data_IF_785955137575
#
_entry.id   IF_785955137575
#
_cell.length_a   1.000
_cell.length_b   1.000
_cell.length_c   1.000
_cell.angle_alpha   90.00
_cell.angle_beta   90.00
_cell.angle_gamma   90.00
#
_symmetry.space_group_name_H-M   'P 1'
#
loop_
_entity.id
_entity.type
_entity.pdbx_description
1 polymer ?
#
# COMPACT_ATOMS: atom_id res chain seq x y z
N UNK A 1 -3.79 -18.00 3.92
CA UNK A 1 -4.54 -17.65 5.37
C UNK A 1 -3.37 -17.60 6.46
N UNK A 2 -3.07 -16.34 7.08
CA UNK A 2 -2.41 -16.15 8.22
C UNK A 2 -1.32 -14.77 7.94
N UNK A 3 -0.94 -14.24 9.07
CA UNK A 3 0.20 -13.36 8.60
C UNK A 3 0.62 -13.50 7.55
N UNK A 4 1.11 -12.20 6.82
CA UNK A 4 2.69 -12.02 5.77
C UNK A 4 3.49 -12.05 6.08
N UNK A 5 4.54 -13.45 5.93
CA UNK A 5 5.94 -13.20 6.31
C UNK A 5 6.93 -12.50 6.07
N UNK A 6 7.38 -11.68 6.54
CA UNK A 6 9.15 -10.95 6.59
C UNK A 6 9.91 -10.89 5.50
N UNK A 7 9.94 -12.22 4.75
CA UNK A 7 10.78 -11.97 3.87
C UNK A 7 12.25 -11.76 4.34
N UNK A 8 13.01 -11.17 5.53
CA UNK A 8 13.50 -10.67 5.72
C UNK A 8 15.35 -10.92 5.24
N UNK A 9 15.26 -12.25 5.22
CA UNK A 9 16.25 -12.96 4.78
C UNK A 9 15.89 -12.97 3.10
N UNK A 10 15.35 -12.57 2.41
CA UNK A 10 15.42 -13.12 0.92
C UNK A 10 16.26 -11.64 0.01
N UNK A 11 17.36 -12.24 0.40
CA UNK A 11 18.06 -10.98 0.06
C UNK A 11 17.99 -10.24 -1.60
N UNK A 12 17.73 -11.44 -2.43
CA UNK A 12 17.84 -11.31 -3.86
C UNK A 12 16.17 -11.27 -4.31
N UNK A 13 15.44 -11.10 -3.75
CA UNK A 13 14.34 -10.40 -3.76
C UNK A 13 13.55 -9.40 -4.60
N UNK A 14 13.34 -9.40 -5.99
CA UNK A 14 12.82 -8.56 -6.44
C UNK A 14 11.33 -8.54 -7.11
N UNK A 15 10.24 -9.53 -7.06
CA UNK A 15 9.16 -9.77 -7.30
C UNK A 15 8.68 -10.83 -6.05
N UNK A 16 7.60 -9.85 -5.67
CA UNK A 16 6.63 -10.79 -4.52
C UNK A 16 4.93 -10.22 -4.83
N UNK A 17 4.37 -11.31 -5.31
CA UNK A 17 2.89 -11.17 -5.88
C UNK A 17 2.41 -11.99 -4.74
N UNK A 18 1.40 -11.35 -3.86
CA UNK A 18 0.76 -12.12 -3.12
C UNK A 18 -1.10 -11.26 -3.23
N UNK A 19 -1.30 -11.14 -3.95
CA UNK A 19 -2.55 -10.31 -3.94
C UNK A 19 -3.72 -11.35 -3.77
N UNK A 20 -5.00 -10.86 -3.71
CA UNK A 20 -6.12 -11.42 -3.64
C UNK A 20 -5.95 -12.85 -2.51
N UNK A 21 -5.46 -12.46 -1.56
CA UNK A 21 -5.41 -13.93 -0.59
C UNK A 21 -5.82 -13.56 0.21
N UNK A 22 -6.25 -14.15 1.42
CA UNK A 22 -6.46 -14.21 2.65
C UNK A 22 -5.51 -13.43 4.09
N UNK A 23 -4.23 -13.04 3.66
CA UNK A 23 -3.19 -12.48 4.91
C UNK A 23 -3.69 -11.56 5.17
N UNK A 24 -3.49 -11.59 6.42
CA UNK A 24 -3.53 -10.55 7.73
C UNK A 24 -2.57 -10.02 8.59
N UNK A 25 -3.21 -9.27 9.46
CA UNK A 25 -1.84 -8.89 10.53
C UNK A 25 -1.08 -7.55 9.84
N UNK A 26 -0.29 -7.19 10.23
CA UNK A 26 0.22 -6.15 10.15
C UNK A 26 1.48 -6.23 8.82
N UNK A 27 2.24 -5.25 8.10
CA UNK A 27 3.39 -5.36 7.61
C UNK A 27 4.66 -5.07 8.66
N UNK A 28 5.45 -5.94 8.71
CA UNK A 28 6.06 -6.37 9.71
C UNK A 28 7.30 -5.38 9.72
N UNK A 29 7.75 -4.56 10.53
CA UNK A 29 8.63 -3.57 10.73
C UNK A 29 10.15 -4.36 9.92
N UNK A 30 10.41 -5.75 10.17
CA UNK A 30 11.34 -6.34 9.21
C UNK A 30 11.36 -6.63 8.15
N UNK A 31 10.12 -6.27 7.06
CA UNK A 31 9.71 -6.45 5.78
C UNK A 31 11.06 -5.99 4.61
N UNK A 32 11.23 -7.33 3.89
CA UNK A 32 12.92 -7.34 3.52
C UNK A 32 14.22 -6.92 3.75
N UNK A 33 13.94 -6.39 5.13
CA UNK A 33 15.07 -5.79 5.72
C UNK A 33 16.22 -5.93 5.28
N UNK A 34 16.75 -7.22 5.16
CA UNK A 34 18.06 -7.42 4.49
C UNK A 34 18.43 -7.68 2.89
N UNK A 35 17.53 -6.55 2.13
CA UNK A 35 17.56 -7.04 1.03
C UNK A 35 18.39 -5.87 0.77
N UNK A 36 19.77 -6.10 -0.34
CA UNK A 36 20.94 -6.22 -1.07
C UNK A 36 20.14 -5.12 -2.71
N UNK A 37 18.89 -4.82 -3.04
CA UNK A 37 18.35 -4.67 -4.27
C UNK A 37 17.59 -2.92 -3.33
N UNK A 38 18.21 -2.16 -2.12
CA UNK A 38 17.70 -1.19 -1.82
C UNK A 38 17.53 0.19 -2.70
N UNK A 39 18.72 -0.21 -3.68
CA UNK A 39 18.64 1.17 -5.03
C UNK A 39 18.30 0.62 -6.33
N UNK A 40 17.97 -0.64 -6.57
CA UNK A 40 17.25 -1.33 -7.60
C UNK A 40 15.65 -1.70 -7.65
N UNK A 41 15.26 -1.62 -8.78
CA UNK A 41 13.37 -1.83 -8.61
C UNK A 41 13.25 -2.82 -8.16
N UNK A 42 12.15 -2.91 -6.72
CA UNK A 42 11.59 -4.17 -6.04
C UNK A 42 10.18 -3.63 -6.36
N UNK A 43 9.18 -4.92 -6.46
CA UNK A 43 8.41 -4.79 -7.14
C UNK A 43 6.97 -5.66 -6.15
N UNK A 44 5.95 -5.40 -4.96
CA UNK A 44 5.64 -6.22 -4.27
C UNK A 44 3.96 -5.65 -4.57
N UNK A 45 3.47 -6.43 -4.82
CA UNK A 45 1.75 -6.69 -4.76
C UNK A 45 1.22 -7.62 -3.33
N UNK A 46 0.55 -6.60 -2.66
CA UNK A 46 -0.40 -7.18 -1.76
C UNK A 46 -1.63 -6.80 -1.71
N UNK A 47 -2.03 -6.39 -2.84
CA UNK A 47 -3.64 -5.73 -3.22
C UNK A 47 -4.49 -6.73 -2.57
N UNK A 48 -5.97 -6.78 -2.01
CA UNK A 48 -7.17 -7.48 -2.05
C UNK A 48 -6.55 -8.68 -1.30
N UNK A 49 -6.12 -8.32 0.33
CA UNK A 49 -5.72 -9.26 1.43
C UNK A 49 -6.70 -8.17 2.99
N UNK A 50 -6.16 -8.98 3.64
CA UNK A 50 -7.01 -8.11 4.67
C UNK A 50 -5.43 -7.99 5.92
N UNK A 51 -4.37 -7.30 5.56
CA UNK A 51 -3.32 -6.67 5.97
C UNK A 51 -4.27 -5.53 6.51
N UNK A 52 -3.85 -5.13 7.93
CA UNK A 52 -3.96 -3.77 8.67
C UNK A 52 -2.87 -3.13 9.74
N UNK A 53 -3.26 -1.94 9.93
CA UNK A 53 -2.31 -1.15 10.99
C UNK A 53 -1.38 0.16 9.77
N UNK A 54 -0.40 0.59 9.85
CA UNK A 54 0.71 0.85 9.31
C UNK A 54 1.84 0.31 8.90
N UNK A 55 1.80 1.02 7.86
CA UNK A 55 3.16 0.83 6.86
C UNK A 55 4.29 1.49 7.50
N UNK A 56 5.65 0.23 6.90
CA UNK A 56 6.53 0.23 8.16
C UNK A 56 7.56 1.89 7.85
N UNK A 57 8.00 2.62 8.31
CA UNK A 57 9.03 3.57 7.58
C UNK A 57 10.09 3.06 7.39
N UNK A 58 10.76 1.53 7.96
CA UNK A 58 11.71 1.03 7.34
C UNK A 58 12.04 1.02 5.95
N UNK A 59 10.86 0.74 5.12
CA UNK A 59 10.86 0.31 3.45
C UNK A 59 11.21 1.98 3.31
N UNK A 60 11.17 2.92 3.76
CA UNK A 60 12.06 4.15 3.54
C UNK A 60 13.52 3.87 3.00
N UNK A 61 13.95 3.05 3.35
CA UNK A 61 15.30 2.14 3.35
C UNK A 61 15.70 1.95 1.42
N UNK A 62 14.76 1.62 0.95
CA UNK A 62 14.42 1.31 -0.48
C UNK A 62 14.15 3.08 -1.83
N UNK A 63 15.21 2.79 -2.40
CA UNK A 63 14.88 4.26 -3.13
C UNK A 63 13.82 3.88 -4.33
N UNK A 64 13.58 3.03 -5.13
CA UNK A 64 12.91 2.10 -5.86
C UNK A 64 11.56 0.74 -5.16
N UNK A 65 10.74 1.15 -4.70
CA UNK A 65 10.12 0.42 -4.04
C UNK A 65 8.91 0.75 -4.91
N UNK A 66 8.41 -0.83 -5.48
CA UNK A 66 6.38 -0.38 -6.57
C UNK A 66 5.96 -1.24 -5.35
N UNK A 67 5.04 -0.62 -4.30
CA UNK A 67 4.57 -1.47 -3.16
C UNK A 67 2.70 -1.30 -3.11
N UNK A 68 2.10 -2.16 -3.84
CA UNK A 68 0.69 -2.30 -3.90
C UNK A 68 0.13 -2.64 -2.78
N UNK A 69 -0.81 -2.02 -2.31
CA UNK A 69 -1.41 -2.16 -0.75
C UNK A 69 -3.34 -1.75 -0.97
N UNK A 70 -3.59 -1.09 -2.46
CA UNK A 70 -4.77 -1.19 -1.95
C UNK A 70 -5.96 -1.96 -2.12
N UNK A 71 -7.25 -1.69 -1.06
CA UNK A 71 -8.33 -3.03 -1.00
C UNK A 71 -7.66 -4.02 0.56
N UNK A 72 -6.95 -3.42 1.27
CA UNK A 72 -6.68 -3.73 2.58
C UNK A 72 -6.88 -2.51 3.65
N UNK A 73 -6.56 -2.90 5.08
CA UNK A 73 -7.32 -2.31 6.65
C UNK A 73 -6.00 -1.50 6.74
N UNK A 74 -5.19 -0.14 5.99
CA UNK A 74 -4.13 0.04 5.98
C UNK A 74 -4.81 1.27 7.04
N UNK A 75 -4.19 2.46 7.73
CA UNK A 75 -4.61 3.15 8.38
C UNK A 75 -3.61 4.56 8.68
N UNK A 76 -2.30 4.00 8.18
CA UNK A 76 -1.35 5.13 7.93
C UNK A 76 -0.37 5.10 7.79
N UNK A 77 0.15 6.07 6.80
CA UNK A 77 1.16 6.03 6.13
C UNK A 77 2.35 6.99 6.58
N UNK A 78 3.82 6.53 7.09
CA UNK A 78 4.25 7.64 7.51
C UNK A 78 4.67 8.70 6.47
N UNK A 79 4.34 9.75 6.77
CA UNK A 79 5.48 11.06 6.33
C UNK A 79 7.00 10.37 5.25
N UNK A 80 7.88 9.85 5.88
CA UNK A 80 8.87 9.97 5.20
C UNK A 80 8.67 9.13 3.99
N UNK A 81 7.53 8.18 4.03
CA UNK A 81 7.75 7.68 2.64
C UNK A 81 6.85 8.17 1.75
N UNK A 82 6.11 9.42 1.84
CA UNK A 82 5.55 10.38 0.96
C UNK A 82 6.57 11.21 0.71
N UNK A 83 7.70 11.44 0.32
CA UNK A 83 8.80 12.06 -0.21
C UNK A 83 9.21 11.13 -0.28
N UNK A 84 9.53 10.00 -0.86
CA UNK A 84 10.44 8.89 -1.53
C UNK A 84 9.90 8.98 -3.20
N UNK A 85 11.45 9.67 -3.46
CA UNK A 85 10.70 10.06 -5.44
C UNK A 85 10.64 8.98 -6.22
N UNK A 86 11.35 8.20 -6.16
CA UNK A 86 11.38 6.95 -6.73
C UNK A 86 10.40 5.60 -6.75
N UNK A 87 9.63 5.62 -5.58
CA UNK A 87 8.55 5.03 -5.34
C UNK A 87 7.55 5.05 -6.23
N UNK A 88 6.40 4.02 -6.24
CA UNK A 88 5.26 3.92 -7.54
C UNK A 88 5.81 4.37 -8.56
N UNK A 89 7.06 4.39 -9.14
CA UNK A 89 7.35 4.68 -10.27
C UNK A 89 7.66 6.08 -10.81
N UNK A 90 7.82 6.80 -9.56
CA UNK A 90 7.41 8.40 -9.71
C UNK A 90 6.48 9.04 -9.30
N UNK A 91 5.38 8.04 -8.93
CA UNK A 91 3.55 8.38 -8.57
C UNK A 91 3.78 9.30 -6.93
N UNK A 92 4.32 9.06 -6.19
CA UNK A 92 5.01 9.40 -4.84
C UNK A 92 5.67 10.72 -5.04
N UNK A 93 6.66 11.31 -6.02
CA UNK A 93 7.22 12.59 -6.64
C UNK A 93 6.29 13.47 -6.83
N UNK A 94 5.17 12.96 -7.17
CA UNK A 94 3.96 13.71 -8.08
C UNK A 94 2.70 13.76 -7.15
N UNK A 95 2.21 13.39 -6.38
CA UNK A 95 1.28 13.42 -5.67
C UNK A 95 1.01 12.81 -4.44
N UNK A 96 2.51 12.92 -4.01
CA UNK A 96 2.60 12.54 -2.21
C UNK A 96 2.22 10.95 -1.87
N UNK A 97 1.62 10.99 -0.84
CA UNK A 97 0.90 10.00 0.24
C UNK A 97 -0.43 8.93 -1.06
N UNK A 98 -0.76 10.47 -1.82
CA UNK A 98 -1.81 9.56 -2.88
C UNK A 98 -1.53 8.38 -3.66
N UNK A 99 -0.24 8.44 -4.20
CA UNK A 99 0.64 8.04 -4.87
C UNK A 99 0.42 6.38 -4.60
N UNK A 100 1.14 6.21 -3.17
CA UNK A 100 1.12 4.72 -2.09
C UNK A 100 -0.33 4.56 -2.03
N UNK A 101 -1.58 5.55 -1.44
CA UNK A 101 -2.99 5.08 -1.40
C UNK A 101 -3.45 5.98 -1.38
N UNK A 102 -4.94 6.48 -1.81
CA UNK A 102 -5.58 7.18 -1.44
C UNK A 102 -6.05 7.42 -0.04
N UNK A 103 -6.48 8.55 0.83
CA UNK A 103 -6.72 9.06 2.01
C UNK A 103 -7.90 8.24 2.07
N UNK A 104 -8.52 8.19 3.40
CA UNK A 104 -9.59 7.97 4.06
C UNK A 104 -10.68 8.60 3.50
N UNK A 105 -12.11 8.09 3.70
CA UNK A 105 -13.21 8.97 2.92
C UNK A 105 -12.79 9.33 1.61
N UNK A 106 -12.45 8.14 0.92
CA UNK A 106 -12.11 8.24 -0.79
C UNK A 106 -12.09 7.38 -1.23
N UNK A 107 -12.13 6.87 -2.44
CA UNK A 107 -11.62 5.56 -3.21
C UNK A 107 -11.06 5.68 -4.63
N UNK A 108 -10.55 4.63 -5.02
CA UNK A 108 -10.06 5.04 -6.46
C UNK A 108 -9.90 2.96 -6.61
N UNK A 109 -11.28 2.95 -7.99
CA UNK A 109 -11.27 1.63 -8.24
C UNK A 109 -9.87 0.91 -8.79
N UNK A 110 -9.27 -0.53 -8.34
CA UNK A 110 -8.74 -1.70 -9.43
C UNK A 110 -7.16 -0.86 -8.54
N UNK A 111 -6.97 0.37 -8.25
CA UNK A 111 -5.65 0.39 -7.10
C UNK A 111 -5.72 0.83 -5.79
N UNK A 112 -6.46 1.74 -5.35
CA UNK A 112 -6.46 2.18 -4.42
C UNK A 112 -5.33 3.13 -4.29
N UNK A 113 -5.01 4.16 -5.33
CA UNK A 113 -4.18 4.83 -5.17
C UNK A 113 -3.95 5.49 -6.39
N UNK A 114 -3.34 7.18 -6.16
CA UNK A 114 -3.69 8.05 -7.93
C UNK A 114 -2.21 7.25 -8.54
N UNK A 115 -2.93 7.29 -9.50
CA UNK A 115 -1.64 6.68 -10.61
C UNK A 115 -1.47 7.76 -11.50
N UNK A 116 -2.16 8.87 -11.63
CA UNK A 116 -1.97 9.50 -12.88
C UNK A 116 -2.52 11.34 -12.79
N UNK A 117 -2.58 12.00 -12.81
CA UNK A 117 -3.13 13.67 -12.96
C UNK A 117 -4.38 13.81 -13.05
N UNK A 118 -5.26 12.93 -14.29
CA UNK A 118 -6.64 12.95 -14.07
C UNK A 118 -7.19 12.01 -13.47
N UNK A 119 -5.94 11.10 -12.39
CA UNK A 119 -6.83 10.03 -11.67
C UNK A 119 -6.88 10.06 -10.36
N UNK A 120 -7.46 11.27 -9.74
CA UNK A 120 -7.87 11.38 -8.19
C UNK A 120 -8.53 10.88 -7.87
N UNK A 121 -8.07 10.31 -6.35
CA UNK A 121 -8.68 9.76 -5.18
C UNK A 121 -10.30 10.52 -5.17
N UNK A 122 -11.80 9.41 -5.64
CA UNK A 122 -13.19 9.94 -5.69
C UNK A 122 -13.62 10.00 -4.31
N UNK A 123 -14.01 11.15 -3.91
CA UNK A 123 -14.97 11.18 -2.30
C UNK A 123 -15.69 10.32 -1.95
N UNK A 124 -16.18 9.53 -1.18
CA UNK A 124 -17.29 9.13 -1.00
C UNK A 124 -18.68 9.46 -0.26
N UNK A 125 -19.77 9.10 -0.32
CA UNK A 125 -20.70 10.07 0.10
C UNK A 125 -20.65 9.73 1.79
N UNK A 126 -21.09 9.15 2.26
CA UNK A 126 -20.32 9.32 3.95
C UNK A 126 -19.44 9.11 4.03
N UNK A 127 -17.87 9.75 3.27
CA UNK A 127 -16.62 9.86 3.64
C UNK A 127 -16.24 9.01 4.45
N UNK A 128 -15.30 8.68 5.10
CA UNK A 128 -15.01 7.84 6.32
C UNK A 128 -15.79 6.64 6.91
N UNK A 129 -17.11 6.77 6.79
CA UNK A 129 -17.56 5.63 7.25
C UNK A 129 -17.60 4.58 5.77
N UNK A 130 -17.83 4.87 4.43
CA UNK A 130 -17.98 4.37 3.26
C UNK A 130 -16.24 3.89 3.68
N UNK A 131 -15.13 4.75 3.39
CA UNK A 131 -14.08 4.18 3.09
C UNK A 131 -13.32 4.40 4.68
N UNK A 132 -12.82 3.58 5.26
CA UNK A 132 -12.55 3.64 6.34
C UNK A 132 -10.91 3.25 6.67
N UNK A 133 -10.56 2.98 5.49
CA UNK A 133 -9.07 2.77 5.34
C UNK A 133 -8.35 3.29 3.98
N UNK A 134 -7.44 4.03 4.11
CA UNK A 134 -6.22 4.47 3.08
C UNK A 134 -6.23 3.18 1.92
N UNK A 135 -6.93 4.10 0.66
CA UNK A 135 -6.72 2.83 -0.56
C UNK A 135 -7.77 1.74 -0.53
N UNK A 136 -8.72 2.75 -0.12
CA UNK A 136 -9.86 1.50 -0.32
C UNK A 136 -10.62 1.84 -2.36
N UNK A 137 -10.83 0.85 -2.10
CA UNK A 137 -11.75 0.26 -4.01
C UNK A 137 -12.56 0.74 -4.04
N UNK A 138 -13.92 0.64 -3.54
CA UNK A 138 -15.18 1.41 -3.11
C UNK A 138 -15.48 1.75 -2.12
N UNK A 139 -16.99 2.50 -2.02
CA UNK A 139 -17.44 2.86 -0.93
C UNK A 139 -18.79 2.70 -0.56
N UNK A 140 -18.49 0.65 -0.09
CA UNK A 140 -18.97 -0.21 0.36
C UNK A 140 -19.06 -0.47 1.47
N UNK A 141 -17.90 0.29 2.63
CA UNK A 141 -18.03 -0.10 3.92
C UNK A 141 -17.73 -1.27 3.91
N UNK A 142 -16.63 -2.05 3.60
CA UNK A 142 -16.42 -3.56 2.96
C UNK A 142 -16.94 -4.49 3.96
N UNK A 143 -17.50 -5.43 3.56
CA UNK A 143 -19.05 -6.07 3.48
C UNK A 143 -19.69 -5.80 4.97
N UNK A 144 -20.73 -4.97 5.29
CA UNK A 144 -21.63 -5.28 5.93
C UNK A 144 -22.20 -6.94 6.35
N UNK A 145 -21.35 -7.89 6.89
CA UNK A 145 -22.00 -9.14 6.94
C UNK A 145 -23.65 -8.95 7.34
N UNK A 146 -24.49 -9.30 6.42
CA UNK A 146 -25.57 -9.88 6.95
C UNK A 146 -25.84 -11.27 7.22
#
# INVERSE_FOLDING_TARGET
>A
KGPLPTFKDSEDLKELYLNGNSLTGHIPFDFLEFSHLKAEPVSVDLRNNKIWGKVPAELASFDLLHIELGGNKINNIPDTLCQKQGWMTGAVEEFGCDGILCPRGTFRPGSGRREGPDDSCKPCPNGMKDAPHLGSLTCDGGPSTS
#
